data_IF_493166469193
#
_entry.id   IF_493166469193
#
_cell.length_a   1.000
_cell.length_b   1.000
_cell.length_c   1.000
_cell.angle_alpha   90.00
_cell.angle_beta   90.00
_cell.angle_gamma   90.00
#
_symmetry.space_group_name_H-M   'P 1'
#
loop_
_entity.id
_entity.type
_entity.pdbx_description
1 polymer ?
#
# COMPACT_ATOMS: atom_id res chain seq x y z
N UNK A 1 5.80 -39.00 -27.48
CA UNK A 1 4.34 -38.51 -27.02
C UNK A 1 4.44 -39.71 -25.80
N UNK A 2 4.86 -39.35 -24.56
CA UNK A 2 5.26 -40.41 -23.49
C UNK A 2 4.18 -40.86 -22.74
N UNK A 3 3.35 -41.29 -23.77
CA UNK A 3 2.45 -42.49 -23.28
C UNK A 3 1.46 -42.16 -21.91
N UNK A 4 0.66 -43.05 -21.56
CA UNK A 4 -0.82 -42.74 -20.35
C UNK A 4 -0.03 -42.33 -19.26
N UNK A 5 1.23 -42.66 -18.69
CA UNK A 5 2.19 -42.78 -17.23
C UNK A 5 2.05 -41.25 -16.91
N UNK A 6 2.58 -40.48 -18.66
CA UNK A 6 3.30 -38.76 -18.66
C UNK A 6 1.92 -38.19 -18.02
N UNK A 7 1.02 -38.08 -19.06
CA UNK A 7 -0.53 -37.83 -18.57
C UNK A 7 -0.56 -37.52 -17.43
N UNK A 8 -0.77 -38.72 -16.46
CA UNK A 8 -1.06 -38.63 -14.92
C UNK A 8 -0.50 -37.91 -14.18
N UNK A 9 0.96 -37.61 -14.45
CA UNK A 9 1.99 -37.35 -13.88
C UNK A 9 1.40 -35.97 -14.05
N UNK A 10 1.74 -35.42 -15.39
CA UNK A 10 1.15 -33.98 -15.73
C UNK A 10 0.18 -33.45 -14.60
N UNK A 11 -0.88 -34.04 -14.96
CA UNK A 11 -2.27 -34.00 -14.59
C UNK A 11 -2.46 -34.05 -12.95
N UNK A 12 -1.81 -34.84 -11.83
CA UNK A 12 -1.61 -34.94 -10.78
C UNK A 12 -0.58 -33.68 -10.21
N UNK A 13 0.57 -33.35 -11.53
CA UNK A 13 1.28 -31.99 -10.66
C UNK A 13 0.25 -30.92 -10.84
N UNK A 14 -0.23 -30.72 -11.99
CA UNK A 14 -1.22 -29.42 -12.22
C UNK A 14 -2.42 -29.54 -11.38
N UNK A 15 -2.91 -30.67 -10.68
CA UNK A 15 -3.84 -30.48 -9.31
C UNK A 15 -3.08 -30.21 -7.47
N UNK A 16 -1.59 -31.10 -7.63
CA UNK A 16 -1.28 -31.00 -6.53
C UNK A 16 -0.57 -29.33 -6.36
N UNK A 17 0.02 -28.71 -7.66
CA UNK A 17 0.61 -27.43 -7.39
C UNK A 17 -0.06 -26.28 -6.67
N UNK A 18 -1.57 -25.78 -7.40
CA UNK A 18 -2.94 -24.92 -6.97
C UNK A 18 -2.39 -25.55 -5.75
N UNK A 19 -3.23 -26.97 -5.90
CA UNK A 19 -3.89 -26.99 -4.09
C UNK A 19 -3.12 -26.82 -3.08
N UNK A 20 -1.79 -27.16 -2.82
CA UNK A 20 -0.57 -26.84 -2.19
C UNK A 20 -0.42 -25.38 -1.41
N UNK A 21 -0.16 -25.08 -2.94
CA UNK A 21 0.05 -23.23 -3.01
C UNK A 21 -1.03 -22.81 -2.21
N UNK A 22 -2.70 -23.26 -2.65
CA UNK A 22 -3.74 -22.84 -1.74
C UNK A 22 -3.69 -23.35 -0.29
N UNK A 23 -3.43 -24.22 0.66
CA UNK A 23 -3.24 -24.28 1.64
C UNK A 23 -2.57 -23.79 2.19
N UNK A 24 -1.38 -23.72 1.44
CA UNK A 24 0.00 -22.64 2.16
C UNK A 24 -0.17 -21.53 2.36
N UNK A 25 -0.36 -20.86 1.39
CA UNK A 25 -0.76 -18.89 1.28
C UNK A 25 -2.51 -18.81 1.85
N UNK A 26 -3.45 -20.26 1.80
CA UNK A 26 -4.91 -19.95 1.95
C UNK A 26 -5.13 -19.52 3.74
N UNK A 27 -4.00 -20.37 4.53
CA UNK A 27 -3.72 -20.09 6.00
C UNK A 27 -3.98 -18.60 6.19
N UNK A 28 -4.73 -18.35 7.70
CA UNK A 28 -4.89 -16.72 7.61
C UNK A 28 -4.06 -16.55 8.71
N UNK A 29 -3.46 -17.69 9.57
CA UNK A 29 -1.90 -17.20 10.32
C UNK A 29 -0.72 -17.12 9.55
N UNK A 30 -0.61 -17.86 8.67
CA UNK A 30 0.72 -17.65 8.12
C UNK A 30 0.58 -16.10 7.16
N UNK A 31 -0.45 -15.30 6.83
CA UNK A 31 -0.72 -14.14 6.48
C UNK A 31 -0.43 -13.41 7.53
N UNK A 32 -1.33 -13.24 9.02
CA UNK A 32 -1.37 -12.38 9.73
C UNK A 32 0.52 -12.44 10.54
N UNK A 33 1.14 -13.51 9.98
CA UNK A 33 2.71 -13.54 10.56
C UNK A 33 3.42 -13.22 9.33
N UNK A 34 3.41 -13.34 8.21
CA UNK A 34 4.47 -13.32 7.36
C UNK A 34 3.99 -11.83 6.17
N UNK A 35 2.81 -11.95 5.53
CA UNK A 35 2.27 -10.55 4.85
C UNK A 35 2.28 -9.33 5.24
N UNK A 36 1.60 -9.35 6.75
CA UNK A 36 1.10 -8.04 7.34
C UNK A 36 2.58 -7.86 7.99
N UNK A 37 3.42 -7.96 8.63
CA UNK A 37 4.86 -7.23 8.82
C UNK A 37 5.12 -6.76 8.28
N UNK A 38 5.62 -7.66 6.16
CA UNK A 38 5.92 -7.44 5.65
C UNK A 38 5.19 -5.63 5.11
N UNK A 39 3.75 -5.86 5.27
CA UNK A 39 3.45 -4.33 4.17
C UNK A 39 3.31 -3.44 5.27
N UNK A 40 3.54 -3.77 6.42
CA UNK A 40 4.10 -2.17 7.80
C UNK A 40 4.99 -1.86 7.90
N UNK A 41 6.07 -2.69 6.65
CA UNK A 41 7.49 -2.48 6.88
C UNK A 41 7.46 -1.33 6.14
N UNK A 42 6.81 -2.14 4.44
CA UNK A 42 6.92 -1.46 3.01
C UNK A 42 5.95 -0.07 2.83
N UNK A 43 5.22 -0.21 3.45
CA UNK A 43 3.80 1.32 3.04
C UNK A 43 4.10 1.87 4.41
N UNK A 44 3.72 3.33 4.56
CA UNK A 44 3.41 4.22 5.84
C UNK A 44 2.56 3.80 6.25
N UNK A 45 2.35 3.84 7.09
CA UNK A 45 1.39 3.40 8.52
C UNK A 45 -0.13 4.38 8.01
N UNK A 46 -1.63 3.59 8.28
CA UNK A 46 -2.58 3.67 7.08
C UNK A 46 -3.25 5.53 8.20
N UNK A 47 -2.85 5.83 8.88
CA UNK A 47 -2.87 7.05 9.95
C UNK A 47 -2.04 7.88 9.30
N UNK A 48 -0.85 7.38 8.45
CA UNK A 48 -0.05 8.70 8.01
C UNK A 48 -0.44 8.95 6.14
N UNK A 49 -1.19 7.98 5.81
CA UNK A 49 -1.89 8.02 4.71
C UNK A 49 -2.91 8.91 4.56
N UNK A 50 -3.81 9.98 3.69
CA UNK A 50 -4.73 10.27 3.42
C UNK A 50 -5.76 9.03 3.15
N UNK A 51 -7.04 8.38 3.58
CA UNK A 51 -7.89 7.61 3.50
C UNK A 51 -8.48 7.77 2.75
N UNK A 52 -9.20 9.57 3.06
CA UNK A 52 -10.40 9.75 2.28
C UNK A 52 -10.14 11.38 1.25
N UNK A 53 -10.10 10.26 -0.06
CA UNK A 53 -9.66 11.70 -1.01
C UNK A 53 -11.20 11.96 -1.71
N UNK A 54 -11.54 13.22 -1.59
CA UNK A 54 -12.33 14.14 -2.03
C UNK A 54 -12.98 13.39 -3.65
N UNK A 55 -13.87 12.80 -4.44
CA UNK A 55 -13.90 12.51 -5.50
C UNK A 55 -14.86 13.26 -6.53
N UNK A 56 -15.70 14.40 -5.90
CA UNK A 56 -16.54 15.23 -6.16
C UNK A 56 -15.66 16.42 -6.79
N UNK A 57 -15.55 17.21 -7.58
CA UNK A 57 -15.28 18.27 -8.33
C UNK A 57 -14.77 19.46 -7.54
N UNK A 58 -16.72 19.57 -6.11
CA UNK A 58 -16.17 20.62 -5.46
C UNK A 58 -14.87 20.63 -4.01
N UNK A 59 -15.78 19.17 -3.78
CA UNK A 59 -14.47 18.36 -2.91
C UNK A 59 -12.64 18.90 -3.22
N UNK A 60 -12.97 18.25 -4.03
CA UNK A 60 -11.51 18.71 -4.95
C UNK A 60 -11.27 20.04 -5.26
N UNK A 61 -11.53 21.27 -5.12
CA UNK A 61 -11.35 22.23 -5.72
C UNK A 61 -11.11 22.70 -3.91
N UNK A 62 -11.55 22.43 -2.98
CA UNK A 62 -11.71 23.09 -1.36
C UNK A 62 -10.17 22.69 -0.66
N UNK A 63 -10.24 21.49 -1.28
CA UNK A 63 -8.98 20.66 -0.56
C UNK A 63 -7.67 21.34 -1.44
N UNK A 64 -8.09 21.42 -2.59
CA UNK A 64 -6.67 22.48 -3.71
C UNK A 64 -6.71 23.86 -2.73
N UNK A 65 -7.69 24.17 -2.68
CA UNK A 65 -7.58 25.72 -1.77
C UNK A 65 -6.81 25.59 -0.55
N UNK A 66 -7.45 24.91 0.32
CA UNK A 66 -6.58 24.47 1.58
C UNK A 66 -5.40 24.28 1.76
N UNK A 67 -4.71 23.35 0.66
CA UNK A 67 -2.93 22.76 0.97
C UNK A 67 -2.75 24.36 0.36
N UNK A 68 -3.03 24.81 -0.58
CA UNK A 68 -2.40 26.00 -1.57
C UNK A 68 -2.33 26.99 0.14
N UNK A 69 -3.46 27.45 0.85
CA UNK A 69 -3.34 28.22 2.04
C UNK A 69 -2.23 27.71 2.89
N UNK A 70 -2.35 26.91 3.64
CA UNK A 70 -0.73 25.79 4.51
C UNK A 70 -0.02 25.97 3.74
N UNK A 71 0.42 26.10 3.10
CA UNK A 71 2.14 26.42 1.86
C UNK A 71 2.26 27.32 1.86
N UNK A 72 0.97 28.74 1.81
CA UNK A 72 1.72 30.39 1.70
C UNK A 72 1.92 30.33 3.35
N UNK A 73 1.06 29.99 4.20
CA UNK A 73 1.52 30.47 5.57
C UNK A 73 3.17 29.75 6.71
N UNK A 74 2.99 28.02 5.70
CA UNK A 74 3.99 27.49 6.36
C UNK A 74 5.37 28.89 5.55
N UNK A 75 5.12 29.62 4.23
CA UNK A 75 6.56 30.26 3.66
C UNK A 75 6.59 31.36 4.32
N UNK A 76 5.50 32.33 4.54
CA UNK A 76 5.45 33.11 5.57
C UNK A 76 6.25 32.97 6.59
N UNK A 77 6.04 32.01 7.56
CA UNK A 77 6.49 31.54 8.81
C UNK A 77 8.05 31.27 8.58
N UNK A 78 8.63 30.38 7.52
CA UNK A 78 10.03 30.87 7.44
C UNK A 78 10.65 31.96 7.03
N UNK A 79 10.19 33.14 6.03
CA UNK A 79 10.49 34.30 5.57
C UNK A 79 10.67 34.85 7.11
N UNK A 80 9.54 34.89 8.22
CA UNK A 80 9.91 35.71 9.59
C UNK A 80 10.83 34.48 10.41
N UNK A 81 11.25 33.52 10.68
CA UNK A 81 12.15 32.61 10.50
C UNK A 81 13.56 33.29 10.57
N UNK A 82 13.69 33.34 8.74
CA UNK A 82 15.03 33.91 8.84
C UNK A 82 15.80 35.44 8.96
N UNK A 83 14.34 35.93 8.93
CA UNK A 83 14.41 37.75 9.27
C UNK A 83 14.39 38.14 10.61
N UNK A 84 14.18 37.18 11.23
CA UNK A 84 14.39 36.93 12.66
C UNK A 84 15.90 37.37 12.90
N UNK A 85 16.27 38.09 14.57
CA UNK A 85 17.72 38.55 14.98
C UNK A 85 17.72 36.89 15.55
N UNK A 86 19.01 36.45 14.59
CA UNK A 86 20.35 35.10 15.07
C UNK A 86 20.79 35.54 15.87
N UNK A 87 20.50 34.61 17.54
CA UNK A 87 21.41 34.95 18.66
C UNK A 87 22.46 35.12 18.03
#
# INVERSE_FOLDING_TARGET
MGGPNLEIFKFSLYLFVPIVALVHFGDPEWYRDTVVPYRNKLFPSLDRTIQHIPTDQSGIREEIARIKAERLAKRVQREAEDNGPKP
#
